data_IF_299720714351
#
_entry.id   IF_299720714351
#
_cell.length_a   1.000
_cell.length_b   1.000
_cell.length_c   1.000
_cell.angle_alpha   90.00
_cell.angle_beta   90.00
_cell.angle_gamma   90.00
#
_symmetry.space_group_name_H-M   'P 1'
#
loop_
_entity.id
_entity.type
_entity.pdbx_description
1 polymer ?
#
# COMPACT_ATOMS: atom_id res chain seq x y z
N UNK A 1 0.06 7.13 -25.00
CA UNK A 1 0.79 6.21 -23.52
C UNK A 1 1.61 7.47 -22.98
N UNK A 2 1.68 7.56 -21.59
CA UNK A 2 2.27 7.98 -21.01
C UNK A 2 3.92 8.05 -21.03
N UNK A 3 4.67 8.98 -21.32
CA UNK A 3 6.46 8.54 -21.04
C UNK A 3 6.73 7.53 -19.80
N UNK A 4 6.14 7.72 -18.87
CA UNK A 4 6.58 7.21 -17.91
C UNK A 4 5.52 5.98 -17.84
N UNK A 5 4.58 5.31 -18.74
CA UNK A 5 4.27 3.94 -18.95
C UNK A 5 4.89 3.25 -19.73
N UNK A 6 5.61 3.90 -20.73
CA UNK A 6 6.60 3.34 -21.72
C UNK A 6 7.74 3.26 -21.28
N UNK A 7 8.67 3.85 -20.32
CA UNK A 7 9.60 4.41 -19.49
C UNK A 7 9.89 2.66 -18.52
N UNK A 8 8.83 3.02 -17.82
CA UNK A 8 8.29 1.54 -16.97
C UNK A 8 8.12 0.18 -17.94
N UNK A 9 7.26 0.29 -19.09
CA UNK A 9 7.80 -1.33 -19.99
C UNK A 9 8.92 -1.57 -20.22
N UNK A 10 10.00 -0.48 -20.48
CA UNK A 10 11.55 -0.69 -21.37
C UNK A 10 11.97 -1.11 -20.15
N UNK A 11 11.94 -1.04 -18.73
CA UNK A 11 12.82 -0.81 -17.54
C UNK A 11 11.89 -2.54 -17.34
N UNK A 12 10.56 -3.06 -17.34
CA UNK A 12 10.24 -4.40 -16.77
C UNK A 12 10.68 -5.67 -17.96
N UNK A 13 11.04 -5.10 -19.23
CA UNK A 13 11.55 -5.75 -20.31
C UNK A 13 12.92 -5.95 -20.54
N UNK A 14 13.71 -5.10 -19.80
CA UNK A 14 15.13 -5.47 -19.98
C UNK A 14 15.78 -6.04 -18.84
N UNK A 15 14.68 -6.96 -18.13
CA UNK A 15 15.19 -7.77 -16.96
C UNK A 15 14.66 -9.31 -17.28
N UNK A 16 14.86 -10.18 -17.23
CA UNK A 16 14.66 -11.48 -17.58
C UNK A 16 13.71 -12.09 -16.52
N UNK A 17 14.26 -11.65 -14.47
CA UNK A 17 13.23 -12.01 -14.16
C UNK A 17 13.17 -11.30 -12.83
N UNK A 18 12.95 -9.71 -13.03
CA UNK A 18 12.33 -8.63 -12.31
C UNK A 18 11.98 -9.01 -11.09
N UNK A 19 12.84 -8.44 -9.51
CA UNK A 19 12.69 -8.81 -8.39
C UNK A 19 11.64 -7.30 -7.86
N UNK A 20 10.77 -7.36 -7.91
CA UNK A 20 9.63 -6.49 -7.68
C UNK A 20 9.22 -6.13 -6.14
N UNK A 21 8.99 -5.24 -5.14
CA UNK A 21 8.58 -4.97 -4.39
C UNK A 21 7.55 -4.04 -4.62
N UNK A 22 6.05 -4.44 -3.91
CA UNK A 22 5.11 -3.63 -4.22
C UNK A 22 4.65 -3.03 -2.37
N UNK A 23 4.57 -1.62 -2.53
CA UNK A 23 3.69 -1.00 -1.36
C UNK A 23 2.33 -0.49 -2.02
N UNK A 24 1.28 -1.53 -1.12
CA UNK A 24 0.04 -1.25 -1.55
C UNK A 24 -0.12 -0.84 -0.38
N UNK A 25 -1.64 0.07 -0.48
CA UNK A 25 -2.40 1.59 0.23
C UNK A 25 -3.82 1.11 0.57
N UNK A 26 -4.63 1.83 1.08
CA UNK A 26 -5.91 2.28 1.11
C UNK A 26 -6.54 3.06 -0.24
N UNK A 27 -5.19 3.47 -0.98
CA UNK A 27 -6.12 4.01 -2.54
C UNK A 27 -6.18 3.26 -3.29
N UNK A 28 -5.75 1.77 -2.95
CA UNK A 28 -6.15 1.05 -4.23
C UNK A 28 -7.87 0.97 -4.40
N UNK A 29 -8.57 0.74 -3.37
CA UNK A 29 -10.20 0.29 -3.34
C UNK A 29 -10.85 2.12 -4.13
N UNK A 30 -10.08 2.56 -4.39
CA UNK A 30 -10.29 4.06 -5.08
C UNK A 30 -11.51 3.45 -6.52
N UNK A 31 -10.86 2.43 -7.10
CA UNK A 31 -11.21 2.05 -8.25
C UNK A 31 -12.57 1.75 -7.94
N UNK A 32 -13.24 1.24 -7.13
CA UNK A 32 -13.98 0.41 -6.96
C UNK A 32 -15.07 1.00 -6.78
N UNK A 33 -15.22 2.78 -6.62
CA UNK A 33 -15.97 3.69 -5.96
C UNK A 33 -15.91 3.72 -4.42
N UNK A 34 -14.99 3.18 -3.62
CA UNK A 34 -14.96 3.31 -2.44
C UNK A 34 -14.27 4.13 -1.96
N UNK A 35 -14.58 5.30 -1.07
CA UNK A 35 -13.82 7.08 -0.89
C UNK A 35 -12.19 5.95 -0.21
N UNK A 36 -11.23 7.08 -1.18
CA UNK A 36 -9.97 6.58 -0.13
C UNK A 36 -9.95 6.96 1.29
N UNK A 37 -8.71 6.28 1.69
CA UNK A 37 -8.85 6.73 3.41
C UNK A 37 -8.60 8.19 3.47
N UNK A 38 -7.70 9.22 2.88
CA UNK A 38 -7.39 10.32 3.10
C UNK A 38 -7.25 11.34 1.95
N UNK A 39 -7.94 10.67 0.34
CA UNK A 39 -8.05 11.69 -0.56
C UNK A 39 -9.15 12.39 -0.78
N UNK A 40 -9.00 12.90 -2.03
CA UNK A 40 -10.54 13.85 -1.58
C UNK A 40 -11.67 13.34 -1.97
N UNK A 41 -12.69 13.42 -1.44
CA UNK A 41 -13.79 12.75 -0.34
C UNK A 41 -13.57 11.70 0.47
N UNK A 42 -12.57 11.58 0.86
CA UNK A 42 -11.64 10.21 2.32
C UNK A 42 -13.17 10.48 3.20
N UNK A 43 -13.24 9.56 4.10
CA UNK A 43 -13.80 9.66 5.33
C UNK A 43 -13.28 9.96 6.54
N UNK A 44 -11.52 9.96 6.30
CA UNK A 44 -10.87 10.04 7.37
C UNK A 44 -10.17 11.51 7.16
N UNK A 45 -10.75 12.30 6.73
CA UNK A 45 -10.26 13.72 6.16
C UNK A 45 -10.57 14.69 7.37
N UNK A 46 -11.03 14.58 8.39
CA UNK A 46 -11.70 15.02 9.39
C UNK A 46 -11.20 14.94 10.43
N UNK A 47 -11.07 13.78 11.37
CA UNK A 47 -10.43 12.90 11.78
C UNK A 47 -9.60 12.07 11.99
N UNK A 48 -8.68 12.22 12.98
CA UNK A 48 -7.24 11.59 13.17
C UNK A 48 -7.58 10.02 13.03
N UNK A 49 -7.37 9.35 12.70
CA UNK A 49 -7.53 8.36 12.45
C UNK A 49 -6.54 7.74 13.48
N UNK A 50 -4.86 7.68 14.20
CA UNK A 50 -4.55 7.63 15.35
C UNK A 50 -4.94 7.60 16.32
N UNK A 51 -6.14 8.64 16.55
CA UNK A 51 -7.33 8.88 17.80
C UNK A 51 -8.70 8.44 17.42
N UNK A 52 -8.84 7.97 16.51
CA UNK A 52 -9.95 6.77 16.62
C UNK A 52 -9.53 5.23 16.78
N UNK A 53 -8.67 5.01 15.96
CA UNK A 53 -8.36 3.42 15.41
C UNK A 53 -7.17 3.30 16.74
N UNK A 54 -7.59 2.93 18.37
CA UNK A 54 -6.33 2.25 19.36
C UNK A 54 -7.77 2.41 19.99
N UNK A 55 -7.45 0.88 20.88
CA UNK A 55 -8.26 0.23 22.00
C UNK A 55 -8.85 1.02 22.82
N UNK A 56 -8.41 2.49 23.34
CA UNK A 56 -9.21 3.32 23.98
C UNK A 56 -10.10 4.58 23.68
N UNK A 57 -9.87 4.33 22.38
CA UNK A 57 -11.01 5.42 21.68
C UNK A 57 -11.71 4.63 21.40
N UNK A 58 -11.33 3.48 20.98
CA UNK A 58 -13.15 2.78 21.10
C UNK A 58 -13.58 2.35 22.45
N UNK A 59 -12.59 2.11 23.51
CA UNK A 59 -13.45 2.23 24.87
C UNK A 59 -14.18 2.98 25.37
N UNK A 60 -13.80 4.26 24.45
CA UNK A 60 -14.35 5.87 24.76
C UNK A 60 -15.78 6.07 24.30
N UNK A 61 -15.64 5.60 23.34
CA UNK A 61 -17.05 5.49 22.26
C UNK A 61 -17.76 4.51 21.69
N UNK A 62 -18.30 3.32 22.10
CA UNK A 62 -18.61 2.36 21.92
C UNK A 62 -20.10 2.40 20.98
N UNK A 63 -20.29 3.07 20.21
CA UNK A 63 -22.04 2.83 19.48
C UNK A 63 -22.44 1.50 19.14
N UNK A 64 -21.54 0.17 19.41
CA UNK A 64 -22.15 -0.81 18.96
C UNK A 64 -22.37 -1.29 20.61
N UNK A 65 -23.36 -1.53 20.63
CA UNK A 65 -23.96 -2.86 21.69
C UNK A 65 -23.17 -4.02 22.23
N UNK A 66 -22.66 -4.44 23.53
CA UNK A 66 -21.80 -5.78 23.69
C UNK A 66 -22.26 -7.11 22.91
N UNK A 67 -23.64 -7.47 22.49
CA UNK A 67 -24.10 -8.37 22.32
C UNK A 67 -24.41 -8.22 20.93
N UNK A 68 -24.20 -7.40 19.71
CA UNK A 68 -24.23 -7.51 18.38
C UNK A 68 -22.70 -7.36 17.91
N UNK A 69 -21.61 -7.72 19.35
CA UNK A 69 -19.98 -7.50 18.65
C UNK A 69 -19.71 -9.17 18.83
N UNK A 70 -18.86 -9.90 17.85
CA UNK A 70 -18.36 -10.77 17.44
C UNK A 70 -17.95 -11.11 18.57
N UNK A 71 -18.11 -13.06 19.12
CA UNK A 71 -17.84 -13.33 20.13
C UNK A 71 -17.20 -14.56 20.01
N UNK A 72 -15.59 -15.26 20.80
CA UNK A 72 -15.18 -16.57 20.53
C UNK A 72 -16.19 -17.57 21.21
N UNK A 73 -15.97 -18.41 19.91
CA UNK A 73 -17.14 -19.46 20.33
C UNK A 73 -16.72 -20.64 21.10
N UNK A 74 -15.68 -20.32 21.77
CA UNK A 74 -14.74 -20.85 22.70
C UNK A 74 -14.89 -20.61 24.37
N UNK A 75 -14.72 -19.07 24.30
CA UNK A 75 -14.47 -18.75 25.23
C UNK A 75 -15.42 -17.50 26.03
N UNK A 76 -16.31 -16.90 25.21
CA UNK A 76 -17.05 -16.06 25.00
C UNK A 76 -16.20 -14.50 25.16
N UNK A 77 -15.02 -14.38 24.90
CA UNK A 77 -14.17 -12.86 24.85
C UNK A 77 -14.87 -12.46 23.57
N UNK A 78 -14.70 -11.02 23.51
CA UNK A 78 -14.41 -10.26 22.33
C UNK A 78 -13.81 -10.38 21.01
N UNK A 79 -14.21 -10.78 20.13
CA UNK A 79 -13.30 -11.05 18.54
C UNK A 79 -13.67 -9.51 18.11
N UNK A 80 -12.12 -9.19 17.90
CA UNK A 80 -11.77 -8.27 16.57
C UNK A 80 -10.94 -8.57 15.55
N UNK A 81 -10.81 -7.75 14.66
CA UNK A 81 -10.39 -7.44 13.04
C UNK A 81 -9.19 -8.25 13.74
N UNK A 82 -8.41 -9.70 12.67
CA UNK A 82 -6.90 -9.82 12.79
C UNK A 82 -6.25 -8.59 12.11
N UNK A 83 -6.34 -7.49 12.37
CA UNK A 83 -5.38 -5.80 11.72
C UNK A 83 -4.66 -5.49 12.11
N UNK A 84 -3.58 -5.02 12.20
CA UNK A 84 -2.70 -4.17 13.28
C UNK A 84 -3.30 -2.37 13.19
N UNK A 85 -3.48 -2.32 14.44
CA UNK A 85 -4.08 -0.76 14.68
C UNK A 85 -2.82 0.09 15.04
N UNK A 86 -3.14 1.61 15.33
CA UNK A 86 -2.10 2.49 15.48
C UNK A 86 -1.40 2.33 16.73
N UNK A 87 -0.08 2.10 16.92
CA UNK A 87 0.55 1.55 18.44
C UNK A 87 0.61 -0.05 19.29
N UNK A 88 0.28 -0.78 17.77
CA UNK A 88 0.51 -2.26 17.87
C UNK A 88 1.73 -2.53 17.27
N UNK A 89 2.46 -3.38 17.73
CA UNK A 89 3.26 -4.31 16.95
C UNK A 89 3.19 -4.64 15.76
N UNK A 90 3.87 -4.39 14.40
CA UNK A 90 3.97 -5.18 13.47
C UNK A 90 4.73 -7.05 13.79
N UNK A 91 3.97 -7.66 13.35
CA UNK A 91 4.48 -9.83 13.73
C UNK A 91 6.27 -9.25 13.26
N UNK A 92 7.21 -9.38 14.34
CA UNK A 92 7.94 -9.09 13.88
C UNK A 92 9.06 -10.40 12.83
N UNK A 93 7.93 -11.68 12.89
CA UNK A 93 8.66 -12.87 12.10
C UNK A 93 8.24 -12.19 10.59
N UNK A 94 7.31 -11.61 10.74
CA UNK A 94 6.71 -11.27 8.80
C UNK A 94 7.69 -10.34 8.72
N UNK A 95 8.27 -9.20 9.50
CA UNK A 95 9.00 -8.03 9.12
C UNK A 95 9.99 -8.49 8.85
N UNK A 96 11.23 -9.87 9.52
CA UNK A 96 12.09 -10.14 8.93
C UNK A 96 12.45 -11.20 7.92
N UNK A 97 11.17 -11.86 7.66
CA UNK A 97 11.18 -12.35 6.03
C UNK A 97 10.76 -11.41 4.98
N UNK A 98 10.12 -10.03 5.02
CA UNK A 98 10.39 -9.31 4.24
C UNK A 98 11.81 -8.58 4.46
N UNK A 99 12.72 -8.23 4.87
CA UNK A 99 13.70 -7.59 5.10
C UNK A 99 14.97 -8.99 4.55
N UNK A 100 14.49 -10.20 5.27
CA UNK A 100 15.56 -11.23 4.62
C UNK A 100 15.30 -11.46 3.12
N UNK A 101 14.44 -11.13 2.90
CA UNK A 101 13.69 -11.31 0.89
C UNK A 101 14.50 -9.68 0.13
N UNK A 102 14.71 -8.73 1.17
CA UNK A 102 14.86 -7.62 0.31
C UNK A 102 16.54 -7.58 0.53
N UNK A 103 17.08 -8.17 1.12
CA UNK A 103 18.20 -8.21 1.58
C UNK A 103 19.17 -9.10 1.00
N UNK A 104 18.49 -10.20 0.12
CA UNK A 104 19.26 -11.65 -0.26
C UNK A 104 19.33 -11.45 -1.65
N UNK A 105 18.90 -10.09 -2.54
CA UNK A 105 19.02 -10.14 -3.33
C UNK A 105 19.42 -8.25 -4.26
N UNK A 106 18.97 -8.12 -4.97
CA UNK A 106 18.87 -6.50 -5.98
C UNK A 106 17.26 -6.72 -6.22
N UNK A 107 16.53 -5.29 -5.76
CA UNK A 107 15.51 -5.09 -5.83
C UNK A 107 15.44 -4.17 -6.92
N UNK A 108 14.71 -4.82 -7.89
CA UNK A 108 14.96 -3.74 -9.36
C UNK A 108 13.85 -2.63 -9.68
N UNK A 109 12.88 -2.91 -8.99
CA UNK A 109 11.89 -2.02 -8.77
C UNK A 109 10.87 -1.85 -7.42
N UNK A 110 10.51 -0.77 -7.21
CA UNK A 110 9.54 -0.43 -5.93
C UNK A 110 8.46 -0.18 -7.10
N UNK A 111 7.23 -0.41 -6.65
CA UNK A 111 6.23 -0.05 -6.93
C UNK A 111 5.13 0.62 -5.67
N UNK A 112 5.20 2.11 -5.58
CA UNK A 112 4.30 2.59 -4.37
C UNK A 112 2.79 2.97 -5.08
N UNK A 113 1.94 2.23 -4.71
CA UNK A 113 0.09 2.02 -4.97
C UNK A 113 -0.73 1.93 -4.10
N UNK A 114 -1.03 3.23 -4.49
CA UNK A 114 -2.52 3.48 -4.17
C UNK A 114 -2.09 4.19 -2.11
N UNK A 115 -0.85 4.70 -2.13
CA UNK A 115 -0.65 4.44 -0.68
C UNK A 115 0.31 6.52 -0.52
N UNK A 116 0.43 7.26 0.43
CA UNK A 116 0.96 7.81 0.77
C UNK A 116 2.75 7.58 1.01
N UNK A 117 2.69 6.82 1.48
CA UNK A 117 4.09 6.12 1.75
C UNK A 117 4.82 6.79 2.74
N UNK A 118 3.72 7.09 3.71
CA UNK A 118 4.18 7.85 5.16
C UNK A 118 4.13 7.29 6.47
N UNK A 119 3.26 6.00 6.39
CA UNK A 119 3.50 5.25 7.42
C UNK A 119 4.42 3.61 7.69
N UNK A 120 5.49 3.84 8.81
CA UNK A 120 6.41 3.15 8.95
C UNK A 120 6.06 1.88 9.93
N UNK A 121 6.55 0.89 9.35
CA UNK A 121 7.53 0.45 8.91
C UNK A 121 7.58 0.54 7.49
N UNK A 122 6.26 0.43 6.44
CA UNK A 122 5.76 0.05 5.43
C UNK A 122 7.04 0.76 4.68
N UNK A 123 6.59 2.32 4.68
CA UNK A 123 6.76 3.32 3.77
C UNK A 123 8.82 2.94 3.93
N UNK A 124 9.10 2.83 4.41
CA UNK A 124 10.94 2.89 4.74
C UNK A 124 11.07 1.89 3.62
N UNK A 125 10.47 1.04 3.44
CA UNK A 125 11.04 -0.14 2.51
C UNK A 125 11.37 0.62 0.74
N UNK A 126 10.57 1.92 0.57
CA UNK A 126 10.43 2.83 -0.91
C UNK A 126 12.00 2.65 -0.64
N UNK A 127 12.61 3.98 0.54
CA UNK A 127 13.74 4.22 0.50
C UNK A 127 14.93 3.44 0.72
N UNK A 128 14.53 1.96 1.31
CA UNK A 128 15.50 1.17 1.14
C UNK A 128 15.68 0.48 -0.38
N UNK A 129 14.93 0.21 -0.74
CA UNK A 129 15.04 -0.29 -2.21
C UNK A 129 15.69 0.63 -3.29
N UNK A 130 15.41 2.38 -3.10
CA UNK A 130 16.28 3.00 -3.83
C UNK A 130 17.28 3.17 -3.28
N UNK A 131 18.08 3.01 -2.06
CA UNK A 131 19.10 3.42 -1.88
C UNK A 131 20.06 2.01 -2.25
N UNK A 132 19.30 1.48 -2.92
CA UNK A 132 19.76 -0.50 -3.16
C UNK A 132 19.58 -0.16 -5.11
N UNK A 133 19.36 1.31 -5.54
CA UNK A 133 19.57 1.55 -7.00
C UNK A 133 18.13 0.80 -7.65
N UNK A 134 16.89 0.43 -6.99
CA UNK A 134 15.97 0.15 -7.05
C UNK A 134 15.11 0.83 -7.79
N UNK A 135 14.71 1.04 -9.10
CA UNK A 135 13.52 1.84 -9.55
C UNK A 135 12.21 2.46 -9.30
N UNK A 136 11.86 3.55 -8.71
CA UNK A 136 10.62 4.01 -7.67
C UNK A 136 9.49 4.31 -8.84
N UNK A 137 8.63 3.29 -8.49
CA UNK A 137 7.27 3.87 -9.79
C UNK A 137 6.03 3.93 -8.64
N UNK A 138 5.38 4.86 -8.78
CA UNK A 138 4.18 5.74 -8.02
C UNK A 138 2.73 5.75 -9.00
N UNK A 139 2.28 4.58 -8.90
CA UNK A 139 0.55 4.44 -9.04
C UNK A 139 -0.31 4.94 -8.11
N UNK A 140 -0.82 5.94 -8.64
CA UNK A 140 -1.39 6.65 -7.39
C UNK A 140 -2.78 7.77 -8.25
N UNK A 141 -4.10 7.76 -7.96
CA UNK A 141 -5.00 8.62 -8.45
C UNK A 141 -5.04 10.04 -8.57
N UNK A 142 -3.97 10.84 -7.62
CA UNK A 142 -3.66 12.15 -7.62
C UNK A 142 -2.23 12.20 -7.18
N UNK A 143 -1.34 12.84 -7.97
CA UNK A 143 0.24 13.07 -7.39
C UNK A 143 0.40 14.44 -7.18
N UNK A 144 0.61 14.73 -6.25
CA UNK A 144 1.06 16.21 -5.78
C UNK A 144 2.12 16.48 -5.95
N UNK A 145 2.78 17.38 -6.26
CA UNK A 145 4.61 17.84 -6.77
C UNK A 145 5.53 17.27 -5.60
N UNK A 146 5.15 16.82 -4.43
CA UNK A 146 6.08 16.51 -3.20
C UNK A 146 5.97 15.24 -3.72
N UNK A 147 5.49 14.27 -4.32
CA UNK A 147 5.52 12.83 -4.76
C UNK A 147 6.34 12.33 -5.92
N UNK A 148 6.70 13.38 -6.39
CA UNK A 148 7.69 13.27 -8.07
C UNK A 148 8.91 13.11 -7.63
N UNK A 149 9.62 13.97 -5.87
CA UNK A 149 10.78 13.73 -6.07
C UNK A 149 11.59 12.68 -5.33
N UNK A 150 12.70 12.35 -6.33
CA UNK A 150 12.94 10.58 -5.94
C UNK A 150 12.71 9.83 -6.62
N UNK A 151 11.01 9.71 -7.17
CA UNK A 151 10.70 8.82 -8.16
C UNK A 151 10.92 8.77 -9.85
N UNK A 152 11.07 8.03 -10.09
CA UNK A 152 11.61 7.85 -11.39
C UNK A 152 10.43 7.28 -12.72
N UNK A 153 9.22 7.11 -12.68
CA UNK A 153 7.89 6.91 -13.11
C UNK A 153 6.72 7.22 -12.16
N UNK A 154 5.81 7.80 -12.88
CA UNK A 154 4.46 8.22 -12.51
C UNK A 154 3.44 8.20 -12.73
N UNK A 155 2.63 7.51 -12.53
CA UNK A 155 1.32 6.86 -13.32
C UNK A 155 0.23 7.31 -12.56
N UNK A 156 -0.05 8.67 -12.92
CA UNK A 156 -1.21 8.92 -12.59
C UNK A 156 -2.39 8.61 -12.70
N UNK A 157 -3.48 8.53 -11.98
CA UNK A 157 -4.58 7.72 -12.49
C UNK A 157 -5.05 6.25 -11.92
N UNK A 158 -5.99 5.60 -12.26
CA UNK A 158 -6.49 4.33 -11.52
C UNK A 158 -5.56 3.59 -11.17
N UNK A 159 -5.43 2.27 -10.22
CA UNK A 159 -4.34 1.40 -9.98
C UNK A 159 -4.88 0.18 -10.91
N UNK A 160 -6.65 0.11 -10.67
CA UNK A 160 -7.08 -0.91 -11.67
C UNK A 160 -6.88 -0.58 -13.02
N UNK A 161 -6.77 0.39 -13.71
CA UNK A 161 -6.43 0.31 -14.99
C UNK A 161 -5.30 0.26 -15.29
N UNK A 162 -4.17 1.20 -14.76
CA UNK A 162 -2.97 1.44 -14.98
C UNK A 162 -1.66 0.05 -14.48
N UNK A 163 -2.01 -0.42 -13.25
CA UNK A 163 -1.26 -1.73 -13.13
C UNK A 163 -1.05 -2.56 -14.08
N UNK A 164 -2.84 -2.93 -14.42
CA UNK A 164 -2.57 -4.02 -15.78
C UNK A 164 -1.67 -4.00 -16.88
N UNK A 165 -1.87 -2.46 -16.90
CA UNK A 165 -1.46 -1.85 -18.65
C UNK A 165 -0.24 -1.58 -18.29
N UNK A 166 0.57 -1.30 -16.74
CA UNK A 166 2.55 -1.69 -16.61
C UNK A 166 3.06 -3.09 -16.43
N UNK A 167 1.75 -3.64 -16.15
CA UNK A 167 2.66 -5.35 -15.95
C UNK A 167 2.65 -5.90 -17.11
N UNK A 168 2.00 -5.75 -18.13
CA UNK A 168 1.26 -6.62 -19.35
C UNK A 168 2.51 -7.16 -19.75
N UNK A 169 3.79 -6.83 -20.10
CA UNK A 169 5.32 -7.17 -20.22
C UNK A 169 5.61 -8.29 -19.59
N UNK A 170 5.28 -8.30 -18.19
CA UNK A 170 5.17 -9.41 -17.79
C UNK A 170 4.32 -10.47 -17.33
N UNK A 171 3.11 -9.90 -17.12
CA UNK A 171 2.07 -11.14 -16.97
C UNK A 171 1.18 -11.43 -17.97
N UNK A 172 1.70 -10.71 -19.29
CA UNK A 172 0.27 -10.58 -20.78
C UNK A 172 -0.52 -9.94 -20.68
N UNK A 173 -1.51 -9.59 -21.85
CA UNK A 173 -2.44 -8.71 -21.45
C UNK A 173 -3.91 -9.68 -20.55
N UNK A 174 -4.45 -8.87 -19.68
CA UNK A 174 -5.48 -9.60 -18.77
C UNK A 174 -6.92 -9.21 -19.48
N UNK A 175 -7.48 -10.69 -19.65
CA UNK A 175 -8.68 -10.67 -20.58
C UNK A 175 -9.53 -9.67 -19.84
N UNK A 176 -10.23 -8.66 -20.03
CA UNK A 176 -11.58 -8.25 -19.32
C UNK A 176 -12.97 -9.54 -18.85
#
# INVERSE_FOLDING_TARGET
>A
MSSDLAASHALLTSLPTPRILALCGAGLPASSGLPTFRGAGGLWRRHDATHLATPEAFAADPAIGRGALPSCPRCSSLLRPGVVWFGEALDDALLDSVDGWVEAGTVDAVLVVGTSARVVPAAAYAERGRARRARVCVVHVEVGRDRREGVDFVLEGDAAVLLPRMLEPLIGALEE
#
